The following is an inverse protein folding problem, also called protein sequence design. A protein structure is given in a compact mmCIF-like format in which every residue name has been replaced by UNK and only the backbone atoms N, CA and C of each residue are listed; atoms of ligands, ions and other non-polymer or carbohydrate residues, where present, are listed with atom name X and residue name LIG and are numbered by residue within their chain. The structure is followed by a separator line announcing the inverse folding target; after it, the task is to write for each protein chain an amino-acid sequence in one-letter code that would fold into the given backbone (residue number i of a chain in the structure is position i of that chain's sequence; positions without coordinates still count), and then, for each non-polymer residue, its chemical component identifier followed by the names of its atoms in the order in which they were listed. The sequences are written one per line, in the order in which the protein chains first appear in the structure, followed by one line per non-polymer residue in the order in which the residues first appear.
data_IF_745073694432
#
_entry.id   IF_745073694432
#
_cell.length_a   1.000
_cell.length_b   1.000
_cell.length_c   1.000
_cell.angle_alpha   90.00
_cell.angle_beta   90.00
_cell.angle_gamma   90.00
#
_symmetry.space_group_name_H-M   'P 1'
#
loop_
_entity.id
_entity.type
_entity.pdbx_description
1 polymer ?
#
# COMPACT_ATOMS: atom_id res chain seq x y z
N UNK A 1 -55.54 -8.27 -12.20
CA UNK A 1 -54.99 -7.38 -13.34
C UNK A 1 -54.49 -5.78 -12.84
N UNK A 2 -53.19 -5.87 -12.14
CA UNK A 2 -52.66 -4.91 -11.61
C UNK A 2 -51.17 -4.73 -11.61
N UNK A 3 -50.58 -5.74 -12.68
CA UNK A 3 -49.04 -6.01 -12.65
C UNK A 3 -48.77 -5.80 -14.22
N UNK A 4 -49.56 -5.24 -14.92
CA UNK A 4 -48.79 -5.27 -16.16
C UNK A 4 -48.71 -3.20 -16.81
N UNK A 5 -49.44 -2.60 -15.94
CA UNK A 5 -49.29 -1.21 -16.54
C UNK A 5 -47.79 -0.55 -15.60
N UNK A 6 -47.13 -1.13 -14.85
CA UNK A 6 -45.83 -0.68 -14.45
C UNK A 6 -44.78 -0.90 -15.25
N UNK A 7 -44.68 -1.67 -15.99
CA UNK A 7 -43.64 -2.42 -17.25
C UNK A 7 -43.70 -1.62 -18.22
N UNK A 8 -44.57 -0.44 -17.94
CA UNK A 8 -44.40 0.00 -19.93
C UNK A 8 -44.01 1.55 -19.39
N UNK A 9 -44.02 2.12 -18.43
CA UNK A 9 -43.47 3.38 -18.40
C UNK A 9 -42.20 3.41 -17.74
N UNK A 10 -41.38 2.36 -17.82
CA UNK A 10 -39.80 2.42 -17.76
C UNK A 10 -39.29 2.21 -18.94
N UNK A 11 -40.23 2.12 -20.60
CA UNK A 11 -39.60 1.62 -21.27
C UNK A 11 -39.27 2.82 -22.78
N UNK A 12 -39.64 4.30 -21.99
CA UNK A 12 -39.98 5.29 -23.00
C UNK A 12 -38.77 6.16 -21.84
N UNK A 13 -38.26 6.19 -21.92
CA UNK A 13 -37.08 7.06 -21.27
C UNK A 13 -35.74 7.07 -21.91
N UNK A 14 -35.57 6.16 -22.51
CA UNK A 14 -34.47 5.64 -23.51
C UNK A 14 -34.08 6.19 -24.92
N UNK A 15 -33.58 6.60 -25.41
CA UNK A 15 -33.60 7.38 -26.91
C UNK A 15 -34.18 8.47 -27.21
N UNK A 16 -33.82 9.22 -27.35
CA UNK A 16 -33.73 10.39 -29.00
C UNK A 16 -32.17 10.39 -29.10
N UNK A 17 -31.46 9.99 -29.67
CA UNK A 17 -30.33 10.70 -30.77
C UNK A 17 -29.52 9.36 -31.95
N UNK A 18 -30.54 8.23 -32.53
CA UNK A 18 -30.26 7.56 -32.99
C UNK A 18 -31.54 7.90 -34.35
N UNK A 19 -31.11 9.01 -35.13
CA UNK A 19 -31.79 9.64 -36.43
C UNK A 19 -31.12 10.97 -37.30
N UNK A 20 -30.00 11.33 -37.15
CA UNK A 20 -29.10 11.75 -37.97
C UNK A 20 -27.84 10.83 -38.02
N UNK A 21 -27.81 10.04 -39.32
CA UNK A 21 -27.51 9.99 -40.48
C UNK A 21 -27.64 8.57 -41.00
N UNK A 22 -28.21 8.56 -42.18
CA UNK A 22 -28.93 7.98 -43.46
C UNK A 22 -29.80 8.03 -44.42
N UNK A 23 -28.76 9.16 -45.23
CA UNK A 23 -29.09 9.14 -46.97
C UNK A 23 -28.23 10.16 -47.61
N UNK A 24 -27.12 9.26 -48.07
CA UNK A 24 -26.75 9.58 -49.43
C UNK A 24 -25.63 8.57 -49.45
N UNK A 25 -26.06 7.55 -50.76
CA UNK A 25 -25.25 6.44 -51.53
C UNK A 25 -24.22 7.22 -51.79
N UNK A 26 -23.22 6.78 -52.11
CA UNK A 26 -21.57 6.75 -53.05
C UNK A 26 -20.58 5.68 -52.62
N UNK A 27 -20.43 4.70 -53.55
CA UNK A 27 -19.60 3.60 -53.35
C UNK A 27 -18.36 3.88 -53.63
N UNK A 28 -17.64 3.77 -52.31
CA UNK A 28 -16.17 4.51 -52.11
C UNK A 28 -15.41 4.06 -50.55
N UNK A 29 -14.73 3.13 -50.90
CA UNK A 29 -13.70 2.03 -49.91
C UNK A 29 -13.41 3.34 -48.60
N UNK A 30 -14.34 3.37 -47.88
CA UNK A 30 -14.43 4.13 -46.43
C UNK A 30 -13.05 3.49 -45.41
N UNK A 31 -11.93 3.01 -46.08
CA UNK A 31 -10.80 2.77 -45.09
C UNK A 31 -10.63 4.01 -44.47
N UNK A 32 -10.83 3.26 -42.65
CA UNK A 32 -10.91 3.88 -41.40
C UNK A 32 -9.32 4.09 -41.69
N UNK A 33 -8.75 5.30 -42.03
CA UNK A 33 -7.61 5.65 -41.43
C UNK A 33 -6.78 5.74 -40.58
N UNK A 34 -6.69 4.59 -39.42
CA UNK A 34 -6.33 4.50 -38.61
C UNK A 34 -4.63 5.51 -38.67
N UNK A 35 -4.42 6.70 -38.44
CA UNK A 35 -3.27 7.56 -38.23
C UNK A 35 -1.94 6.70 -37.80
N UNK A 36 -1.27 6.55 -38.59
CA UNK A 36 -0.13 6.25 -38.54
C UNK A 36 0.84 6.61 -37.91
N UNK A 37 0.47 7.06 -36.80
CA UNK A 37 1.21 8.03 -35.63
C UNK A 37 1.61 7.07 -34.44
N UNK A 38 1.09 6.08 -34.41
CA UNK A 38 1.51 4.40 -33.24
C UNK A 38 2.33 3.93 -33.40
N UNK A 39 3.83 4.46 -33.21
CA UNK A 39 5.27 3.55 -32.92
C UNK A 39 6.04 4.47 -32.47
N UNK A 40 6.10 5.66 -31.96
CA UNK A 40 7.37 6.35 -31.18
C UNK A 40 7.27 6.05 -29.89
N UNK A 41 5.79 5.75 -29.00
CA UNK A 41 6.36 5.37 -27.71
C UNK A 41 6.83 4.02 -27.63
N UNK A 42 7.03 2.79 -28.44
CA UNK A 42 7.51 1.89 -28.23
C UNK A 42 8.94 1.72 -28.39
N UNK A 43 9.00 2.84 -29.26
CA UNK A 43 10.85 2.58 -29.15
C UNK A 43 11.69 3.01 -27.86
N UNK A 44 10.83 4.30 -27.50
CA UNK A 44 11.80 4.93 -26.15
C UNK A 44 11.52 3.88 -24.87
N UNK A 45 10.05 3.10 -25.06
CA UNK A 45 9.87 2.41 -23.93
C UNK A 45 10.47 1.08 -24.26
N UNK A 46 11.19 0.69 -24.72
CA UNK A 46 12.06 -0.32 -24.91
C UNK A 46 13.47 -0.12 -24.82
N UNK A 47 13.62 1.19 -25.47
CA UNK A 47 15.10 1.62 -24.96
C UNK A 47 15.28 2.14 -23.37
N UNK A 48 14.08 2.42 -22.68
CA UNK A 48 14.30 3.11 -21.30
C UNK A 48 14.29 1.51 -20.73
N UNK A 49 13.67 0.77 -20.66
CA UNK A 49 13.15 -0.80 -20.38
C UNK A 49 14.74 -1.57 -20.43
N UNK A 50 15.56 -1.34 -21.57
CA UNK A 50 17.11 -1.67 -21.93
C UNK A 50 17.94 -1.12 -20.63
N UNK A 51 17.71 0.03 -20.85
CA UNK A 51 18.93 0.44 -19.69
C UNK A 51 18.55 0.20 -17.84
N UNK A 52 17.51 -0.23 -17.89
CA UNK A 52 17.22 -0.91 -16.14
C UNK A 52 18.18 -1.59 -15.99
N UNK A 53 18.89 -2.02 -15.33
CA UNK A 53 20.02 -2.84 -14.58
C UNK A 53 18.56 -4.40 -14.32
N UNK A 54 19.28 -5.81 -14.86
CA UNK A 54 18.10 -6.72 -14.94
C UNK A 54 18.16 -7.40 -13.31
N UNK A 55 17.22 -7.19 -12.63
CA UNK A 55 17.03 -7.52 -11.12
C UNK A 55 17.28 -9.30 -11.49
N UNK A 56 18.67 -9.83 -10.42
CA UNK A 56 18.18 -11.22 -10.53
C UNK A 56 17.86 -12.00 -9.03
N UNK A 57 17.30 -12.91 -9.81
CA UNK A 57 16.42 -13.96 -8.71
C UNK A 57 17.29 -15.14 -8.84
N UNK A 58 17.47 -15.42 -7.06
CA UNK A 58 17.72 -17.34 -7.42
C UNK A 58 17.22 -17.52 -5.97
N UNK A 59 16.76 -18.82 -5.98
CA UNK A 59 16.01 -19.98 -4.85
C UNK A 59 16.77 -20.14 -3.74
N UNK A 60 16.81 -20.55 -2.43
CA UNK A 60 17.22 -21.27 -1.96
C UNK A 60 17.01 -22.76 -1.71
N UNK A 61 17.29 -23.52 -1.27
CA UNK A 61 16.93 -24.97 -0.47
C UNK A 61 15.80 -24.96 -0.09
N UNK A 62 15.49 -23.76 1.47
CA UNK A 62 14.88 -23.80 1.83
C UNK A 62 13.53 -22.72 1.41
N UNK A 63 13.28 -22.66 0.40
CA UNK A 63 12.59 -21.86 -0.28
C UNK A 63 12.76 -20.65 -0.33
N UNK A 64 13.55 -19.81 0.90
CA UNK A 64 14.00 -18.27 0.19
C UNK A 64 14.38 -17.93 -0.75
N UNK A 65 13.90 -17.00 -1.03
CA UNK A 65 14.18 -16.30 -2.61
C UNK A 65 14.97 -15.51 -2.71
N UNK A 66 15.94 -15.28 -2.98
CA UNK A 66 17.15 -14.24 -3.09
C UNK A 66 17.10 -13.76 -3.99
N UNK A 67 16.82 -12.11 -3.76
CA UNK A 67 16.89 -10.84 -5.19
C UNK A 67 17.76 -9.76 -5.29
N UNK A 68 18.41 -9.33 -6.50
CA UNK A 68 19.36 -8.24 -6.36
C UNK A 68 19.14 -7.49 -7.28
N UNK A 69 19.54 -5.85 -7.50
CA UNK A 69 19.64 -5.38 -8.62
C UNK A 69 20.85 -4.45 -8.80
N UNK A 70 21.90 -4.69 -9.18
CA UNK A 70 22.96 -3.55 -8.76
C UNK A 70 22.91 -2.87 -10.01
N UNK A 71 23.19 -1.71 -9.30
CA UNK A 71 23.40 -0.31 -9.96
C UNK A 71 24.48 0.58 -10.36
N UNK A 72 26.12 -0.02 -9.24
CA UNK A 72 27.17 0.27 -8.88
C UNK A 72 27.36 1.11 -8.03
N UNK A 73 26.07 1.31 -6.77
CA UNK A 73 26.23 2.43 -6.41
C UNK A 73 27.52 2.24 -5.34
N UNK A 74 28.03 3.39 -4.67
CA UNK A 74 29.14 2.78 -3.19
C UNK A 74 27.99 2.77 -1.96
N UNK A 75 26.61 2.50 -2.03
CA UNK A 75 25.73 2.31 -0.87
C UNK A 75 24.38 1.09 -1.56
N UNK A 76 24.20 0.89 -0.47
CA UNK A 76 23.21 -0.66 -1.01
C UNK A 76 21.81 -0.47 0.54
N UNK A 77 20.88 -0.88 -0.23
CA UNK A 77 19.77 -1.05 0.58
C UNK A 77 19.52 -2.97 0.37
N UNK A 78 19.20 -3.46 1.50
CA UNK A 78 19.30 -4.64 2.12
C UNK A 78 18.12 -5.29 3.31
N UNK A 79 17.25 -5.86 2.68
CA UNK A 79 16.06 -6.13 3.44
C UNK A 79 15.70 -7.39 3.49
N UNK A 80 14.79 -8.07 4.44
CA UNK A 80 13.59 -8.95 4.40
C UNK A 80 11.97 -8.25 4.50
N UNK A 81 11.99 -8.85 3.29
CA UNK A 81 10.52 -9.31 3.05
C UNK A 81 9.76 -10.53 3.45
N UNK A 82 8.60 -9.91 4.28
CA UNK A 82 8.22 -11.04 5.16
C UNK A 82 6.78 -10.85 4.46
N UNK A 83 6.54 -12.24 3.98
CA UNK A 83 4.88 -12.21 3.38
C UNK A 83 4.22 -12.26 5.20
N UNK A 84 3.52 -11.58 6.01
CA UNK A 84 3.59 -11.71 7.19
C UNK A 84 2.93 -10.47 7.27
N UNK A 85 1.57 -10.16 8.20
CA UNK A 85 1.11 -8.79 8.62
C UNK A 85 -0.08 -9.08 9.78
N UNK A 86 -0.72 -7.79 9.86
CA UNK A 86 -2.08 -7.85 10.73
C UNK A 86 -3.28 -8.89 10.32
N UNK A 87 -3.76 -9.08 9.24
CA UNK A 87 -3.95 -10.03 8.20
C UNK A 87 -4.12 -11.48 8.41
N UNK A 88 -3.04 -11.76 8.82
CA UNK A 88 -2.55 -13.08 9.15
C UNK A 88 -2.84 -13.27 10.62
N UNK A 89 -3.02 -12.76 11.61
CA UNK A 89 -3.68 -12.62 12.72
C UNK A 89 -4.77 -13.50 12.75
N UNK A 90 -5.31 -13.52 14.40
CA UNK A 90 -6.60 -13.54 15.19
C UNK A 90 -7.28 -12.91 15.98
N UNK A 91 -8.47 -12.29 16.33
CA UNK A 91 -9.55 -12.01 17.23
C UNK A 91 -8.25 -11.68 18.57
N UNK A 92 -7.81 -12.85 19.12
CA UNK A 92 -7.49 -12.63 20.64
C UNK A 92 -5.42 -11.93 20.36
N UNK A 93 -4.93 -12.45 19.01
CA UNK A 93 -3.91 -12.22 18.78
C UNK A 93 -3.42 -10.96 18.30
N UNK A 94 -4.70 -10.16 17.63
CA UNK A 94 -4.58 -9.08 16.68
C UNK A 94 -3.46 -8.09 17.42
N UNK A 95 -2.69 -7.65 16.77
CA UNK A 95 -1.78 -6.31 17.03
C UNK A 95 -0.15 -7.55 17.53
N UNK A 96 -0.18 -8.68 17.23
CA UNK A 96 1.49 -9.44 17.42
C UNK A 96 2.21 -8.98 16.54
N UNK A 97 2.05 -8.92 15.18
CA UNK A 97 3.12 -8.47 14.25
C UNK A 97 3.56 -7.13 14.66
N UNK A 98 3.01 -5.89 14.85
CA UNK A 98 3.50 -4.74 15.07
C UNK A 98 4.07 -4.38 16.56
N UNK A 99 4.03 -5.21 17.80
CA UNK A 99 4.41 -5.72 18.77
C UNK A 99 5.46 -6.61 18.68
N UNK A 100 6.12 -7.25 17.46
CA UNK A 100 7.04 -8.33 17.36
C UNK A 100 7.83 -7.18 16.57
N UNK A 101 7.69 -5.92 15.71
CA UNK A 101 7.99 -5.66 15.25
C UNK A 101 9.22 -4.32 16.44
N UNK A 102 8.65 -3.86 17.67
CA UNK A 102 9.22 -3.46 18.53
C UNK A 102 10.13 -3.74 18.79
N UNK A 103 9.71 -5.39 19.07
CA UNK A 103 10.76 -5.72 19.90
C UNK A 103 12.00 -6.49 18.89
N UNK A 104 11.93 -6.90 17.68
CA UNK A 104 12.92 -6.94 16.95
C UNK A 104 14.24 -6.09 17.28
N UNK A 105 14.11 -5.11 17.45
CA UNK A 105 15.31 -4.20 17.63
C UNK A 105 15.89 -4.33 19.57
N UNK A 106 15.19 -4.79 19.94
CA UNK A 106 15.37 -4.95 21.52
C UNK A 106 16.72 -5.97 22.18
N UNK A 107 17.17 -6.47 21.22
CA UNK A 107 18.36 -7.56 21.46
C UNK A 107 18.31 -8.46 21.32
N UNK A 108 19.28 -9.37 20.84
CA UNK A 108 19.41 -11.08 20.31
C UNK A 108 20.43 -11.44 21.10
N UNK A 109 20.38 -12.99 21.05
CA UNK A 109 21.57 -13.61 21.65
C UNK A 109 23.03 -13.42 21.81
N UNK A 110 23.29 -12.78 20.36
CA UNK A 110 24.46 -12.56 20.04
C UNK A 110 24.79 -11.23 20.69
N UNK A 111 23.75 -9.80 20.50
CA UNK A 111 24.05 -8.50 20.29
C UNK A 111 23.11 -8.20 21.75
N UNK A 112 23.48 -7.29 22.86
CA UNK A 112 22.80 -6.53 23.65
C UNK A 112 21.80 -5.29 22.48
N UNK A 113 20.89 -4.47 23.12
CA UNK A 113 20.00 -3.76 22.23
C UNK A 113 21.03 -2.54 22.14
N UNK A 114 21.93 -2.09 22.83
CA UNK A 114 23.06 -0.96 23.17
C UNK A 114 23.93 -1.46 21.92
N UNK A 115 24.91 -2.73 22.00
CA UNK A 115 25.67 -3.29 21.22
C UNK A 115 25.22 -3.24 19.91
N UNK A 116 23.81 -3.63 19.31
CA UNK A 116 23.03 -3.58 17.92
C UNK A 116 22.97 -2.20 17.74
N UNK A 117 22.16 -1.22 18.46
CA UNK A 117 22.40 -0.14 18.42
C UNK A 117 23.97 0.78 17.51
N UNK A 118 24.83 0.63 18.76
CA UNK A 118 26.00 1.01 18.65
C UNK A 118 26.76 0.58 17.22
N UNK A 119 26.73 -0.60 16.79
CA UNK A 119 27.26 -1.63 15.88
C UNK A 119 26.77 -0.51 14.53
N UNK A 120 25.75 -0.95 14.27
CA UNK A 120 24.83 -0.36 13.43
C UNK A 120 25.33 1.66 12.88
N UNK A 121 25.27 1.79 14.08
CA UNK A 121 25.58 3.44 14.33
C UNK A 121 27.23 4.00 13.63
N UNK A 122 27.78 3.41 14.28
CA UNK A 122 29.37 3.32 14.01
C UNK A 122 29.45 2.97 12.30
N UNK A 123 28.54 1.96 11.89
CA UNK A 123 29.21 1.76 10.62
C UNK A 123 28.46 3.20 9.46
N UNK A 124 27.46 3.92 10.28
CA UNK A 124 26.65 4.42 9.29
C UNK A 124 25.55 4.32 8.71
N UNK A 125 25.49 3.20 8.98
CA UNK A 125 24.38 2.30 8.57
C UNK A 125 22.91 2.76 9.25
N UNK A 126 21.47 2.90 8.45
CA UNK A 126 20.64 2.99 9.17
C UNK A 126 19.70 1.98 9.14
N UNK A 127 19.31 1.25 9.99
CA UNK A 127 18.13 -0.03 10.14
C UNK A 127 16.44 0.89 10.87
N UNK A 128 15.32 0.02 9.78
CA UNK A 128 14.20 0.30 10.02
C UNK A 128 13.40 -1.09 9.85
N UNK A 129 12.23 -0.83 10.67
CA UNK A 129 11.09 -1.52 10.00
C UNK A 129 9.78 -0.94 9.73
N UNK A 130 8.81 -1.85 9.40
CA UNK A 130 7.45 -1.61 9.24
C UNK A 130 6.47 -3.07 9.44
N UNK A 131 5.25 -2.95 9.29
CA UNK A 131 4.59 -3.76 9.41
C UNK A 131 3.01 -3.09 8.81
N UNK A 132 2.42 -4.16 7.95
CA UNK A 132 1.14 -4.02 7.16
C UNK A 132 0.73 -4.52 7.32
N UNK A 133 -0.84 -4.58 6.61
CA UNK A 133 -1.74 -5.75 7.06
C UNK A 133 -1.02 -7.10 6.34
N UNK A 134 -0.59 -6.76 5.24
CA UNK A 134 0.29 -8.49 4.46
C UNK A 134 1.44 -8.43 4.29
N UNK A 135 2.48 -7.35 4.47
CA UNK A 135 3.86 -7.42 5.02
C UNK A 135 4.18 -6.85 5.82
N UNK A 136 5.53 -7.74 6.08
CA UNK A 136 6.64 -6.62 7.41
C UNK A 136 7.78 -7.23 6.75
N UNK A 137 8.39 -5.84 7.22
CA UNK A 137 9.80 -5.49 6.18
C UNK A 137 11.01 -5.04 6.74
N UNK A 138 12.09 -5.58 6.84
CA UNK A 138 12.98 -5.25 7.72
C UNK A 138 14.47 -5.06 6.97
N UNK A 139 14.63 -3.98 7.02
CA UNK A 139 15.71 -3.68 6.12
C UNK A 139 16.78 -2.20 6.83
N UNK A 140 18.31 -2.63 6.21
CA UNK A 140 19.51 -1.63 6.42
C UNK A 140 19.30 -0.98 5.38
N UNK A 141 19.98 0.44 5.14
CA UNK A 141 20.52 0.94 4.16
C UNK A 141 22.30 1.15 4.70
N UNK A 142 23.15 0.46 3.82
CA UNK A 142 24.71 0.50 4.20
C UNK A 142 25.76 1.18 3.25
N UNK A 143 26.80 1.23 3.83
CA UNK A 143 27.61 1.23 1.99
C UNK A 143 27.59 -0.11 1.99
N UNK A 144 28.14 0.06 0.77
CA UNK A 144 27.85 -1.18 -0.14
C UNK A 144 29.63 -2.80 0.39
N UNK A 145 30.11 -1.89 0.72
CA UNK A 145 31.64 -2.69 1.58
C UNK A 145 30.84 -3.60 2.86
N UNK A 146 29.72 -2.71 3.29
CA UNK A 146 29.41 -3.73 4.70
C UNK A 146 28.12 -4.25 4.74
N UNK A 147 27.58 -4.66 3.39
CA UNK A 147 26.87 -5.45 2.92
C UNK A 147 26.50 -7.01 3.80
N UNK A 148 27.90 -7.33 4.00
CA UNK A 148 27.94 -8.78 4.63
C UNK A 148 27.44 -8.33 6.15
N UNK A 149 28.09 -7.04 7.10
CA UNK A 149 27.57 -7.32 8.15
C UNK A 149 25.94 -6.56 8.27
N UNK A 150 25.71 -5.84 7.11
CA UNK A 150 24.36 -6.17 7.29
C UNK A 150 23.21 -7.25 7.26
N UNK A 151 23.32 -8.00 6.59
CA UNK A 151 22.64 -9.47 6.34
C UNK A 151 23.28 -10.27 7.12
N UNK A 152 24.15 -10.11 8.01
CA UNK A 152 24.25 -11.25 9.81
C UNK A 152 23.65 -10.44 10.61
N UNK A 153 23.05 -8.57 10.42
CA UNK A 153 22.27 -8.29 11.49
C UNK A 153 21.25 -9.19 11.52
N UNK A 154 20.58 -8.40 10.57
CA UNK A 154 18.87 -8.85 9.16
C UNK A 154 18.91 -10.12 9.92
N UNK A 155 19.61 -11.27 9.55
CA UNK A 155 19.73 -12.43 9.95
C UNK A 155 19.69 -12.80 11.54
N UNK A 156 20.43 -12.16 12.64
CA UNK A 156 20.38 -12.44 14.33
C UNK A 156 19.33 -11.79 14.62
N UNK A 157 18.88 -10.87 13.95
CA UNK A 157 17.73 -10.13 14.88
C UNK A 157 16.46 -11.05 14.28
N UNK A 158 16.13 -11.18 13.18
CA UNK A 158 14.70 -12.31 12.69
C UNK A 158 15.03 -13.88 13.39
N UNK A 159 15.81 -14.22 13.45
CA UNK A 159 16.53 -15.91 13.74
C UNK A 159 16.98 -16.06 15.70
N UNK A 160 17.51 -14.97 16.17
CA UNK A 160 17.72 -15.20 17.63
C UNK A 160 17.39 -13.82 18.45
N UNK A 161 16.18 -13.17 18.18
CA UNK A 161 15.63 -12.16 19.30
C UNK A 161 15.45 -12.97 20.90
N UNK A 162 15.83 -12.17 21.59
CA UNK A 162 16.00 -12.76 22.94
C UNK A 162 14.37 -12.81 23.26
N UNK A 163 13.38 -11.58 23.01
CA UNK A 163 12.22 -11.18 23.73
C UNK A 163 12.34 -11.36 24.78
N UNK A 164 13.04 -10.74 25.34
CA UNK A 164 12.92 -10.19 27.01
C UNK A 164 11.82 -9.52 27.66
N UNK A 165 11.30 -10.50 28.99
CA UNK A 165 10.41 -10.04 29.48
C UNK A 165 9.80 -8.38 30.01
N UNK A 166 11.45 -8.22 30.57
CA UNK A 166 11.36 -7.05 30.84
C UNK A 166 11.24 -6.09 29.93
N UNK A 167 11.73 -6.12 29.02
CA UNK A 167 11.59 -4.96 27.31
C UNK A 167 10.16 -5.25 26.93
N UNK A 168 9.47 -6.72 26.72
CA UNK A 168 8.06 -6.47 26.25
C UNK A 168 7.13 -5.74 27.50
N UNK A 169 7.31 -5.63 28.53
CA UNK A 169 6.63 -4.62 29.51
C UNK A 169 6.78 -3.13 29.34
N UNK A 170 8.03 -3.01 28.98
CA UNK A 170 8.52 -1.52 28.77
C UNK A 170 7.65 -1.19 26.99
N UNK A 171 8.31 -1.92 26.04
CA UNK A 171 7.64 -1.50 24.39
C UNK A 171 6.04 -1.53 24.56
N UNK A 172 5.60 -2.55 25.48
CA UNK A 172 3.84 -2.19 25.87
C UNK A 172 3.04 -0.97 26.35
N UNK A 173 4.58 -0.16 27.29
CA UNK A 173 3.97 1.18 27.58
C UNK A 173 4.27 2.39 26.16
N UNK A 174 5.48 1.67 25.70
CA UNK A 174 5.68 2.49 24.27
C UNK A 174 4.83 2.54 23.25
N UNK A 175 3.92 1.38 22.53
CA UNK A 175 3.16 1.19 22.00
C UNK A 175 1.83 1.76 22.43
N UNK A 176 1.28 1.43 23.75
CA UNK A 176 0.00 2.30 24.05
C UNK A 176 0.08 3.72 24.11
N UNK A 177 1.74 4.19 23.99
CA UNK A 177 1.30 5.82 23.98
C UNK A 177 1.61 6.24 22.54
N UNK A 178 1.99 5.58 21.36
CA UNK A 178 1.98 5.69 19.62
C UNK A 178 0.55 5.08 19.39
N UNK A 179 -0.21 4.47 20.13
CA UNK A 179 -1.57 4.71 19.73
C UNK A 179 -2.21 5.43 20.29
N UNK A 180 -2.02 6.33 21.38
CA UNK A 180 -2.55 7.69 21.62
C UNK A 180 -2.20 9.03 20.57
N UNK A 181 -1.36 8.90 19.95
CA UNK A 181 -0.16 9.76 18.85
C UNK A 181 -0.88 9.80 17.59
N UNK A 182 -1.34 8.14 16.99
CA UNK A 182 -1.90 7.75 16.20
C UNK A 182 -3.56 8.23 16.10
N UNK A 183 -4.10 8.40 16.81
CA UNK A 183 -5.53 8.95 17.45
C UNK A 183 -5.32 10.09 17.03
N UNK A 184 -4.34 11.01 17.14
CA UNK A 184 -4.11 12.51 16.33
C UNK A 184 -4.09 12.49 14.71
N UNK A 185 -3.43 11.77 14.38
CA UNK A 185 -3.94 11.41 12.49
C UNK A 185 -4.76 11.22 11.97
N UNK A 186 -6.46 11.97 11.94
CA UNK A 186 -6.94 12.11 11.43
C UNK A 186 -7.21 10.65 10.18
N UNK A 187 -6.15 10.85 9.00
CA UNK A 187 -6.06 10.19 7.17
C UNK A 187 -6.13 9.14 7.91
N UNK A 188 -4.64 8.66 8.68
CA UNK A 188 -5.11 6.70 9.48
C UNK A 188 -6.26 6.49 10.06
N UNK A 189 -6.81 7.00 11.39
CA UNK A 189 -7.71 6.84 11.76
C UNK A 189 -9.07 6.42 11.02
N UNK A 190 -9.01 7.54 9.79
CA UNK A 190 -10.14 7.42 8.33
C UNK A 190 -10.10 5.95 7.94
N UNK A 191 -8.82 5.88 7.35
CA UNK A 191 -8.50 5.16 6.65
C UNK A 191 -8.73 3.18 7.57
N UNK A 192 -8.44 3.37 8.68
CA UNK A 192 -8.67 2.57 10.03
C UNK A 192 -10.19 2.03 9.69
N UNK A 193 -10.72 3.42 9.87
CA UNK A 193 -12.09 2.84 9.92
C UNK A 193 -13.02 2.71 8.64
N UNK A 194 -12.55 2.67 7.54
CA UNK A 194 -12.55 2.79 5.71
C UNK A 194 -12.33 1.08 5.89
N UNK A 195 -11.37 0.20 6.30
CA UNK A 195 -11.13 -1.17 6.79
C UNK A 195 -11.58 -1.90 7.13
N UNK A 196 -11.94 -1.21 8.52
CA UNK A 196 -13.33 -1.79 9.79
C UNK A 196 -14.67 -2.03 9.13
N UNK A 197 -15.24 -1.30 8.11
CA UNK A 197 -16.69 -0.84 7.46
C UNK A 197 -16.59 -1.87 6.44
N UNK A 198 -15.16 -1.99 5.56
CA UNK A 198 -15.48 -2.32 4.16
C UNK A 198 -15.16 -3.82 4.27
N UNK A 199 -14.35 -4.63 5.15
CA UNK A 199 -13.51 -5.79 5.37
C UNK A 199 -14.73 -5.92 6.66
N UNK A 200 -15.60 -5.80 6.90
CA UNK A 200 -16.20 -6.84 8.13
C UNK A 200 -16.26 -7.89 8.66
N UNK A 201 -15.69 -8.09 9.88
CA UNK A 201 -15.65 -9.64 10.49
C UNK A 201 -14.89 -10.71 9.53
N UNK A 202 -13.75 -9.89 8.70
CA UNK A 202 -12.95 -9.89 7.83
C UNK A 202 -11.67 -9.97 8.55
N UNK A 203 -10.22 -10.14 8.16
CA UNK A 203 -8.94 -10.24 8.60
C UNK A 203 -8.71 -8.52 8.40
N UNK A 204 -8.78 -8.25 7.39
CA UNK A 204 -8.59 -6.86 6.77
C UNK A 204 -9.05 -6.06 7.13
N UNK A 205 -10.62 -6.32 8.01
CA UNK A 205 -10.80 -4.87 8.71
C UNK A 205 -10.14 -4.73 10.33
N UNK A 206 -9.22 -5.38 10.49
CA UNK A 206 -8.79 -5.85 12.04
C UNK A 206 -7.65 -4.32 11.54
N UNK A 207 -7.30 -3.65 12.29
CA UNK A 207 -6.03 -2.26 12.43
C UNK A 207 -4.62 -3.42 12.78
N UNK A 208 -3.75 -2.43 12.20
CA UNK A 208 -2.33 -2.55 12.32
C UNK A 208 -1.98 -3.35 13.85
N UNK A 209 -2.20 -2.10 14.59
CA UNK A 209 -1.85 -2.14 16.21
C UNK A 209 -2.64 -3.07 16.75
N UNK A 210 -3.90 -2.91 16.67
CA UNK A 210 -4.98 -4.31 17.34
C UNK A 210 -5.53 -3.22 18.41
N UNK A 211 -6.52 -4.02 19.62
CA UNK A 211 -7.38 -3.48 20.35
C UNK A 211 -5.98 -3.47 21.60
N UNK A 212 -6.42 -2.35 22.30
CA UNK A 212 -5.28 -2.31 23.72
C UNK A 212 -5.84 -3.02 24.60
N UNK A 213 -6.67 -3.75 24.46
CA UNK A 213 -7.38 -5.42 25.43
C UNK A 213 -5.88 -5.96 25.16
N UNK A 214 -5.83 -6.28 23.93
CA UNK A 214 -5.07 -7.73 23.50
C UNK A 214 -3.28 -7.26 23.65
N UNK A 215 -2.94 -5.98 23.32
CA UNK A 215 -1.86 -5.57 23.63
C UNK A 215 -1.71 -5.06 25.15
N UNK A 216 -2.74 -5.03 25.82
CA UNK A 216 -2.64 -5.93 27.35
C UNK A 216 -2.12 -6.83 28.23
N UNK A 217 -2.85 -7.97 27.11
CA UNK A 217 -2.49 -9.23 27.12
C UNK A 217 -1.23 -10.12 26.70
N UNK A 218 -1.17 -9.30 25.11
CA UNK A 218 -0.04 -9.99 24.46
C UNK A 218 1.17 -10.75 25.76
N UNK A 219 2.10 -11.83 25.36
CA UNK A 219 2.67 -12.09 26.18
C UNK A 219 3.93 -12.89 25.19
N UNK A 220 5.17 -12.97 25.89
CA UNK A 220 6.46 -13.60 25.12
C UNK A 220 5.81 -14.69 24.27
N UNK A 221 5.18 -15.81 24.68
CA UNK A 221 4.62 -16.90 24.34
C UNK A 221 3.88 -16.55 22.51
N UNK A 222 2.91 -15.87 22.88
CA UNK A 222 2.11 -15.53 21.27
C UNK A 222 3.17 -14.75 20.69
N UNK A 223 3.91 -14.10 20.48
CA UNK A 223 5.47 -13.39 19.99
C UNK A 223 6.27 -14.86 19.24
N UNK A 224 6.67 -16.00 20.24
CA UNK A 224 7.21 -17.28 19.84
C UNK A 224 6.43 -17.68 18.77
N UNK A 225 4.84 -17.78 18.98
CA UNK A 225 4.04 -18.54 18.55
C UNK A 225 3.86 -18.25 16.92
N UNK A 226 3.56 -16.57 16.98
CA UNK A 226 3.55 -15.86 15.02
C UNK A 226 4.77 -16.21 14.84
N UNK A 227 6.08 -16.01 15.54
CA UNK A 227 7.49 -16.28 14.80
C UNK A 227 7.63 -17.47 14.06
N UNK A 228 7.34 -18.23 15.12
CA UNK A 228 7.39 -20.15 14.56
C UNK A 228 6.28 -20.23 13.32
N UNK A 229 5.02 -19.47 13.94
CA UNK A 229 4.39 -20.31 12.14
C UNK A 229 4.26 -18.69 10.88
N UNK A 230 4.90 -18.29 11.20
CA UNK A 230 4.79 -17.20 9.99
C UNK A 230 6.21 -16.93 9.49
N UNK A 231 7.02 -16.78 9.91
CA UNK A 231 8.64 -16.65 9.90
C UNK A 231 8.93 -17.70 9.01
N UNK A 232 8.65 -17.97 7.63
CA UNK A 232 9.46 -19.87 7.14
C UNK A 232 9.73 -19.02 5.92
N UNK A 233 10.91 -19.97 5.68
CA UNK A 233 11.70 -19.42 4.56
C UNK A 233 10.98 -19.00 3.10
N UNK A 234 9.64 -20.19 2.82
CA UNK A 234 8.85 -19.65 1.60
C UNK A 234 8.20 -18.57 1.43
N UNK A 235 8.15 -17.78 2.55
CA UNK A 235 7.17 -16.56 3.05
C UNK A 235 8.06 -15.44 2.83
N UNK A 236 9.46 -15.68 2.79
CA UNK A 236 10.53 -13.86 2.99
C UNK A 236 11.32 -14.19 1.62
N UNK A 237 11.76 -12.97 1.49
CA UNK A 237 12.49 -12.72 0.25
C UNK A 237 13.60 -11.41 0.80
N UNK A 238 15.02 -11.81 0.56
CA UNK A 238 16.14 -11.50 0.96
C UNK A 238 16.39 -10.58 -0.23
N UNK A 239 15.71 -9.39 -0.74
CA UNK A 239 15.99 -8.72 -1.54
C UNK A 239 17.19 -7.40 -1.17
N UNK A 240 17.93 -7.15 -2.20
CA UNK A 240 18.98 -6.13 -1.98
C UNK A 240 19.03 -5.08 -3.36
N UNK A 241 19.58 -3.84 -3.43
CA UNK A 241 19.70 -2.51 -4.25
C UNK A 241 20.43 -1.95 -4.10
N UNK A 242 20.98 -1.74 -5.21
CA UNK A 242 22.36 -0.48 -4.67
C UNK A 242 23.57 -0.72 -5.59
N UNK A 243 24.95 -1.01 -5.13
CA UNK A 243 26.28 -1.91 -5.35
C UNK A 243 26.08 -2.88 -4.69
N UNK A 244 25.69 -4.14 -5.02
CA UNK A 244 25.94 -5.51 -5.06
C UNK A 244 25.67 -6.15 -5.78
N UNK A 245 26.86 -6.96 -5.15
CA UNK A 245 26.87 -8.55 -6.11
C UNK A 245 25.92 -9.72 -5.95
N UNK A 246 25.21 -9.76 -6.72
CA UNK A 246 24.73 -11.31 -6.64
C UNK A 246 25.35 -12.85 -6.00
N UNK A 247 25.90 -12.73 -6.34
CA UNK A 247 26.78 -14.26 -6.18
C UNK A 247 26.82 -13.77 -4.91
N UNK A 248 27.72 -12.79 -4.11
CA UNK A 248 27.72 -12.23 -2.41
C UNK A 248 26.80 -12.78 -1.78
N UNK A 249 25.54 -11.92 -2.17
CA UNK A 249 24.25 -11.81 -1.51
C UNK A 249 23.97 -13.22 -1.05
N UNK A 250 24.01 -13.86 -2.06
CA UNK A 250 23.10 -15.56 -2.40
C UNK A 250 24.58 -16.17 -1.47
N UNK A 251 25.78 -15.66 -1.39
CA UNK A 251 26.28 -17.17 -0.18
C UNK A 251 25.98 -16.63 0.68
N UNK A 252 25.81 -15.16 1.02
CA UNK A 252 25.71 -14.70 2.56
C UNK A 252 24.26 -14.97 2.86
N UNK A 253 23.18 -15.19 2.13
CA UNK A 253 22.10 -15.81 2.17
C UNK A 253 21.79 -17.29 2.47
N UNK A 254 22.94 -18.01 1.78
CA UNK A 254 22.94 -19.34 2.35
C UNK A 254 23.50 -19.67 3.56
N UNK A 255 24.65 -18.57 4.11
CA UNK A 255 25.38 -18.84 5.48
C UNK A 255 24.59 -18.54 6.13
N UNK A 256 23.89 -17.42 6.08
CA UNK A 256 22.74 -16.77 7.47
C UNK A 256 21.40 -17.14 7.67
N UNK A 257 21.05 -17.51 6.47
CA UNK A 257 19.91 -18.14 5.93
C UNK A 257 19.14 -18.95 5.78
N UNK A 258 20.15 -20.10 5.39
CA UNK A 258 19.90 -21.58 4.63
C UNK A 258 19.26 -22.44 5.91
N UNK A 259 19.71 -21.94 7.32
CA UNK A 259 18.85 -23.20 8.33
C UNK A 259 17.45 -22.45 8.68
N UNK A 260 16.80 -21.84 8.11
CA UNK A 260 15.86 -21.28 8.40
C UNK A 260 14.92 -22.49 8.26
N UNK A 261 13.72 -22.70 8.41
CA UNK A 261 12.78 -23.83 8.78
C UNK A 261 11.80 -23.26 7.35
N UNK A 262 11.52 -24.60 6.55
CA UNK A 262 10.74 -24.61 5.43
C UNK A 262 9.33 -24.42 6.04
N UNK A 263 8.23 -24.56 5.19
CA UNK A 263 6.62 -24.68 5.19
C UNK A 263 6.63 -26.31 5.57
N UNK A 264 5.83 -26.61 6.66
CA UNK A 264 5.22 -27.97 6.98
C UNK A 264 4.92 -28.73 5.62
N UNK A 265 4.85 -30.04 5.88
CA UNK A 265 4.06 -31.04 5.39
C UNK A 265 3.24 -31.14 5.25
N UNK A 266 2.43 -30.08 3.88
CA UNK A 266 1.04 -29.74 3.52
C UNK A 266 1.67 -28.41 3.23
N UNK A 267 1.79 -27.90 3.62
CA UNK A 267 2.19 -26.33 2.77
C UNK A 267 1.74 -25.39 3.78
N UNK A 268 1.76 -24.27 3.29
CA UNK A 268 1.33 -23.07 4.50
C UNK A 268 -0.29 -23.10 4.83
N UNK A 269 -0.60 -22.29 4.97
CA UNK A 269 -2.05 -22.05 5.43
C UNK A 269 -2.81 -21.38 4.87
N UNK A 270 -3.69 -21.58 3.77
CA UNK A 270 -3.96 -20.28 2.53
C UNK A 270 -4.67 -19.30 3.61
N UNK A 271 -4.56 -17.93 3.07
CA UNK A 271 -5.50 -17.39 3.53
C UNK A 271 -7.02 -16.81 3.58
N UNK A 272 -7.72 -16.85 4.33
CA UNK A 272 -8.90 -16.56 4.26
C UNK A 272 -9.48 -15.52 3.37
N UNK A 273 -10.27 -15.60 2.26
CA UNK A 273 -10.64 -14.59 1.22
C UNK A 273 -11.51 -13.60 2.50
N UNK A 274 -11.18 -12.16 1.74
CA UNK A 274 -11.90 -11.27 2.56
C UNK A 274 -12.95 -10.68 1.60
N UNK A 275 -14.03 -11.02 2.19
CA UNK A 275 -15.20 -9.95 1.42
C UNK A 275 -15.45 -8.63 1.64
N UNK A 276 -15.57 -7.85 0.50
CA UNK A 276 -16.35 -6.24 0.71
C UNK A 276 -17.28 -6.14 0.94
N UNK A 277 -17.79 -5.21 1.89
CA UNK A 277 -19.18 -5.23 2.15
C UNK A 277 -19.61 -3.26 2.03
N UNK A 278 -20.46 -2.89 1.15
CA UNK A 278 -20.71 -1.49 0.95
C UNK A 278 -21.35 -0.72 2.43
N UNK A 279 -20.85 -0.75 3.14
CA UNK A 279 -21.39 0.16 4.37
C UNK A 279 -20.91 1.33 4.32
N UNK A 280 -20.97 1.91 5.80
CA UNK A 280 -20.81 3.36 5.77
C UNK A 280 -20.26 3.46 7.82
N UNK A 281 -19.80 4.05 8.42
CA UNK A 281 -19.51 4.86 9.63
C UNK A 281 -19.20 5.99 9.75
N UNK A 282 -20.08 6.85 10.67
CA UNK A 282 -19.83 7.88 10.88
C UNK A 282 -19.56 8.49 11.92
N UNK A 283 -18.38 8.95 12.61
CA UNK A 283 -18.19 9.39 14.00
C UNK A 283 -18.31 11.00 13.24
N UNK A 284 -18.96 11.71 14.71
CA UNK A 284 -19.80 12.83 14.82
C UNK A 284 -19.28 13.77 15.89
N UNK A 285 -18.15 14.25 15.58
CA UNK A 285 -17.70 15.23 16.18
C UNK A 285 -18.30 17.11 15.93
N UNK A 286 -18.66 17.46 16.39
CA UNK A 286 -18.99 18.79 15.78
C UNK A 286 -17.79 20.01 16.77
N UNK A 287 -17.40 19.66 17.29
CA UNK A 287 -16.15 20.21 17.88
C UNK A 287 -14.76 20.74 16.74
N UNK A 288 -14.66 19.62 15.76
CA UNK A 288 -13.66 19.91 14.67
C UNK A 288 -13.88 20.62 13.78
N UNK A 289 -12.65 21.23 13.32
CA UNK A 289 -13.01 22.34 12.76
C UNK A 289 -13.28 21.70 10.92
N UNK A 290 -12.59 20.90 10.49
CA UNK A 290 -13.16 20.43 9.54
C UNK A 290 -13.32 18.47 9.30
N UNK A 291 -14.19 18.11 8.56
CA UNK A 291 -14.60 16.56 8.34
C UNK A 291 -13.32 16.01 7.35
N UNK A 292 -12.91 14.80 8.07
CA UNK A 292 -12.15 13.99 6.83
C UNK A 292 -13.21 12.57 6.87
N UNK A 293 -12.65 12.65 5.26
CA UNK A 293 -14.07 11.28 4.70
C UNK A 293 -13.31 10.65 3.41
N UNK A 294 -14.00 9.69 3.72
CA UNK A 294 -12.84 8.42 2.87
C UNK A 294 -14.06 7.91 2.27
N UNK A 295 -14.20 7.90 1.06
CA UNK A 295 -14.79 6.71 0.09
C UNK A 295 -14.47 6.01 -0.79
N UNK A 296 -14.55 4.83 -0.66
CA UNK A 296 -14.20 3.93 -1.37
C UNK A 296 -15.00 2.54 -2.27
N UNK A 297 -14.85 1.76 -3.11
CA UNK A 297 -15.44 0.78 -3.95
C UNK A 297 -14.21 -0.27 -3.90
N UNK A 298 -14.53 -1.72 -3.87
CA UNK A 298 -14.15 -2.70 -4.09
C UNK A 298 -13.00 -2.72 -5.18
N UNK A 299 -11.44 -2.53 -5.00
CA UNK A 299 -11.00 -2.87 -6.19
C UNK A 299 -10.44 -3.94 -6.51
N UNK A 300 -9.55 -4.37 -7.39
CA UNK A 300 -8.89 -5.44 -8.18
C UNK A 300 -7.43 -5.79 -7.17
N UNK A 301 -7.06 -7.05 -6.67
CA UNK A 301 -6.10 -7.44 -5.63
C UNK A 301 -4.87 -7.42 -6.95
N UNK A 302 -3.66 -7.58 -6.52
CA UNK A 302 -2.02 -7.54 -6.60
C UNK A 302 -2.27 -8.11 -7.90
N UNK A 303 -2.29 -9.65 -8.41
CA UNK A 303 -2.22 -10.20 -9.47
C UNK A 303 -3.15 -9.94 -10.68
N UNK A 304 -4.23 -9.11 -10.20
CA UNK A 304 -5.14 -9.20 -11.29
C UNK A 304 -4.93 -7.88 -12.60
N UNK A 305 -5.07 -8.03 -13.60
CA UNK A 305 -5.32 -7.51 -15.22
C UNK A 305 -5.49 -5.98 -14.51
N UNK A 306 -6.48 -5.88 -14.00
CA UNK A 306 -7.48 -4.64 -13.76
C UNK A 306 -6.80 -3.64 -12.94
N UNK A 307 -5.45 -4.10 -12.38
CA UNK A 307 -4.76 -3.35 -11.31
C UNK A 307 -4.21 -2.06 -12.03
N UNK A 308 -3.80 -2.32 -13.63
CA UNK A 308 -2.78 -1.39 -14.28
C UNK A 308 -3.69 -0.13 -14.45
N UNK A 309 -4.71 -0.57 -15.34
CA UNK A 309 -6.13 0.36 -15.69
C UNK A 309 -6.84 0.93 -14.28
N UNK A 310 -7.01 0.74 -13.44
CA UNK A 310 -6.54 1.09 -12.10
C UNK A 310 -6.08 2.60 -11.87
N UNK A 311 -4.84 1.76 -11.30
CA UNK A 311 -3.83 2.95 -11.20
C UNK A 311 -3.83 3.96 -12.30
N UNK A 312 -4.00 4.14 -13.50
CA UNK A 312 -4.21 4.78 -14.69
C UNK A 312 -4.96 5.71 -14.16
N UNK A 313 -6.23 5.21 -13.72
CA UNK A 313 -7.42 6.05 -13.26
C UNK A 313 -7.77 6.66 -12.24
N UNK A 314 -6.56 6.36 -11.11
CA UNK A 314 -6.11 6.86 -9.72
C UNK A 314 -5.01 8.53 -10.32
N UNK A 315 -4.61 7.56 -10.85
CA UNK A 315 -3.56 8.88 -11.56
C UNK A 315 -4.47 9.94 -12.51
N UNK A 316 -5.37 9.61 -12.85
CA UNK A 316 -6.46 10.74 -13.95
C UNK A 316 -7.08 11.65 -12.95
N UNK A 317 -7.67 10.95 -11.94
CA UNK A 317 -8.19 11.85 -11.08
C UNK A 317 -7.13 12.54 -9.89
N UNK A 318 -6.05 11.35 -9.49
CA UNK A 318 -4.90 12.70 -8.92
C UNK A 318 -5.46 13.39 -7.56
N UNK A 319 -4.64 14.12 -7.00
CA UNK A 319 -4.36 14.63 -6.08
C UNK A 319 -4.37 16.40 -5.88
N UNK A 320 -5.40 16.61 -4.96
CA UNK A 320 -5.32 18.14 -4.91
C UNK A 320 -5.11 19.05 -3.52
N UNK A 321 -4.60 19.85 -2.95
CA UNK A 321 -4.74 20.69 -2.12
C UNK A 321 -4.54 21.78 -1.83
N UNK A 322 -4.70 22.70 -1.40
CA UNK A 322 -4.93 24.32 -1.45
C UNK A 322 -3.89 25.13 -1.90
N UNK A 323 -2.97 24.07 -1.25
CA UNK A 323 -1.25 24.73 -1.78
C UNK A 323 -0.58 24.42 -3.38
N UNK A 324 -1.71 23.41 -4.14
CA UNK A 324 -1.03 23.73 -5.17
C UNK A 324 -1.59 24.92 -6.01
N UNK A 325 -0.79 25.67 -6.68
CA UNK A 325 -0.74 26.79 -6.98
C UNK A 325 -1.98 26.44 -8.73
N UNK A 326 -1.92 25.37 -9.08
CA UNK A 326 -2.42 24.58 -9.96
C UNK A 326 -4.36 24.92 -10.23
N UNK A 327 -4.62 25.45 -8.97
CA UNK A 327 -6.05 25.22 -8.89
C UNK A 327 -6.81 26.50 -9.30
N UNK A 328 -6.54 27.59 -9.17
CA UNK A 328 -6.72 28.94 -9.25
C UNK A 328 -6.52 29.18 -11.17
N UNK A 329 -7.12 28.92 -11.88
CA UNK A 329 -6.75 29.60 -13.85
C UNK A 329 -7.86 30.72 -13.45
N UNK A 330 -7.60 32.15 -12.83
CA UNK A 330 -8.52 33.32 -12.94
C UNK A 330 -7.44 33.86 -14.03
N UNK A 331 -8.78 34.30 -15.28
CA UNK A 331 -8.47 34.75 -16.56
C UNK A 331 -8.01 36.52 -16.11
N UNK A 332 -7.26 37.26 -16.70
CA UNK A 332 -6.54 36.65 -17.61
C UNK A 332 -5.43 36.85 -17.82
N UNK A 333 -4.42 35.04 -17.55
CA UNK A 333 -3.14 35.04 -17.49
C UNK A 333 -2.78 34.27 -19.00
N UNK A 334 -2.15 34.64 -19.41
CA UNK A 334 -0.94 34.53 -20.16
C UNK A 334 -1.30 32.98 -20.89
N UNK A 335 -1.03 32.68 -22.06
CA UNK A 335 -1.31 31.43 -22.49
C UNK A 335 -0.43 30.17 -22.14
N UNK A 336 0.53 30.25 -22.06
CA UNK A 336 1.25 29.27 -20.46
C UNK A 336 0.28 28.85 -19.01
N UNK A 337 -0.44 29.46 -18.92
CA UNK A 337 -1.58 28.86 -18.02
C UNK A 337 -2.67 28.15 -18.84
N UNK A 338 -2.73 28.30 -20.17
CA UNK A 338 -4.13 27.37 -20.82
C UNK A 338 -3.77 26.04 -20.86
N UNK A 339 -2.45 25.99 -20.99
CA UNK A 339 -1.80 24.79 -20.48
C UNK A 339 -1.79 23.82 -19.61
N UNK A 340 -2.06 24.70 -18.13
CA UNK A 340 -2.37 23.64 -17.31
C UNK A 340 -3.72 23.35 -17.16
N UNK A 341 -4.66 23.76 -17.70
CA UNK A 341 -6.29 23.69 -18.63
C UNK A 341 -6.31 22.10 -18.78
N UNK A 342 -5.12 21.63 -19.72
CA UNK A 342 -4.68 20.21 -19.96
C UNK A 342 -4.43 19.50 -19.64
N UNK A 343 -3.84 19.65 -18.06
CA UNK A 343 -3.05 18.86 -17.16
C UNK A 343 -3.93 18.60 -15.81
N UNK A 344 -4.52 19.52 -15.25
CA UNK A 344 -5.06 19.16 -14.18
C UNK A 344 -6.34 18.45 -14.13
N UNK A 345 -6.89 18.25 -13.13
CA UNK A 345 -7.82 16.81 -12.59
C UNK A 345 -8.86 17.91 -12.84
N UNK A 346 -10.15 17.84 -13.39
CA UNK A 346 -11.52 18.64 -13.17
C UNK A 346 -12.07 18.67 -11.92
N UNK A 347 -11.76 17.53 -11.22
CA UNK A 347 -11.92 17.40 -10.08
C UNK A 347 -11.89 18.56 -9.50
N UNK A 348 -10.13 19.08 -9.05
CA UNK A 348 -9.36 19.88 -8.75
C UNK A 348 -10.03 21.44 -9.36
N UNK A 349 -9.94 21.71 -10.46
CA UNK A 349 -10.73 22.68 -10.45
C UNK A 349 -12.20 22.81 -10.37
N UNK A 350 -12.96 21.93 -9.66
CA UNK A 350 -14.44 22.39 -8.82
C UNK A 350 -13.66 22.69 -7.51
N UNK A 351 -13.35 21.83 -7.36
CA UNK A 351 -12.51 22.09 -5.93
C UNK A 351 -12.45 23.32 -5.42
N UNK A 352 -11.56 24.06 -5.70
CA UNK A 352 -10.57 25.17 -5.98
C UNK A 352 -11.98 26.05 -6.44
N UNK A 353 -12.11 26.60 -7.53
CA UNK A 353 -12.80 27.50 -7.50
C UNK A 353 -14.66 27.70 -6.91
N UNK A 354 -14.77 26.29 -6.31
CA UNK A 354 -15.86 26.15 -5.33
C UNK A 354 -15.80 26.14 -4.20
N UNK A 355 -14.55 26.19 -3.73
CA UNK A 355 -13.53 26.49 -2.38
C UNK A 355 -14.87 25.23 -2.02
N UNK A 356 -14.96 23.74 -1.97
CA UNK A 356 -15.30 22.68 -1.73
C UNK A 356 -14.31 22.09 -0.70
N UNK A 357 -13.13 21.56 -0.69
CA UNK A 357 -12.43 21.01 0.26
C UNK A 357 -11.05 21.91 0.24
N UNK A 358 -10.50 21.39 1.21
CA UNK A 358 -9.08 22.04 1.57
C UNK A 358 -7.86 20.84 0.99
N UNK A 359 -8.61 19.61 0.71
CA UNK A 359 -7.75 18.68 -0.02
C UNK A 359 -8.53 17.44 -0.80
N UNK A 360 -7.77 16.82 -1.66
CA UNK A 360 -8.50 15.61 -1.53
C UNK A 360 -7.29 14.61 -2.14
N UNK A 361 -7.45 13.42 -1.54
CA UNK A 361 -5.80 12.60 -2.57
C UNK A 361 -7.03 10.91 -2.74
N UNK A 362 -6.58 10.93 -3.99
CA UNK A 362 -7.42 9.48 -4.66
C UNK A 362 -6.48 8.06 -4.37
N UNK A 363 -6.71 7.33 -4.03
CA UNK A 363 -6.11 6.16 -3.34
C UNK A 363 -6.43 4.60 -4.25
N UNK A 364 -5.19 4.08 -4.47
CA UNK A 364 -5.57 2.51 -4.79
C UNK A 364 -4.97 1.77 -4.34
N UNK A 365 -5.41 0.73 -3.01
CA UNK A 365 -5.02 0.06 -2.21
C UNK A 365 -5.01 -1.22 -2.55
N UNK A 366 -3.96 -2.42 -2.80
CA UNK A 366 -4.04 -3.79 -3.29
C UNK A 366 -3.53 -4.34 -2.01
N UNK A 367 -4.28 -5.18 -1.86
CA UNK A 367 -4.40 -6.67 -1.00
C UNK A 367 -4.09 -7.96 -2.28
N UNK A 368 -4.19 -9.32 -1.62
CA UNK A 368 -3.64 -10.55 -2.61
C UNK A 368 -5.28 -10.97 -3.33
N UNK A 369 -6.18 -10.54 -2.69
CA UNK A 369 -7.69 -11.02 -3.31
C UNK A 369 -8.71 -9.96 -3.27
N UNK A 370 -7.95 -9.13 -2.75
CA UNK A 370 -8.88 -7.65 -2.96
C UNK A 370 -8.59 -6.28 -3.00
N UNK A 371 -9.21 -5.18 -2.89
CA UNK A 371 -8.59 -3.77 -2.69
C UNK A 371 -9.13 -2.60 -2.93
N UNK A 372 -9.01 -1.38 -2.18
CA UNK A 372 -9.77 -0.33 -1.95
C UNK A 372 -9.54 0.32 -3.26
N UNK A 373 -10.43 1.13 -4.04
CA UNK A 373 -10.10 2.20 -4.75
C UNK A 373 -10.97 3.12 -4.64
N UNK A 374 -10.54 4.98 -4.35
CA UNK A 374 -11.29 6.06 -3.70
C UNK A 374 -10.64 6.98 -3.63
N UNK A 375 -10.93 8.12 -2.49
CA UNK A 375 -11.01 9.49 -2.80
C UNK A 375 -10.76 9.76 -1.07
N UNK A 376 -9.94 10.07 -0.59
CA UNK A 376 -9.75 10.74 1.01
C UNK A 376 -10.29 12.34 0.86
N UNK A 377 -10.99 12.64 1.59
CA UNK A 377 -10.89 14.38 1.32
C UNK A 377 -10.86 14.77 2.49
N UNK A 378 -10.61 16.20 2.61
CA UNK A 378 -11.19 17.22 4.06
C UNK A 378 -11.78 18.43 3.68
N UNK A 379 -13.03 18.55 3.92
CA UNK A 379 -14.14 19.23 3.80
C UNK A 379 -14.59 19.79 5.37
N UNK A 380 -15.06 21.23 4.75
CA UNK A 380 -15.67 21.89 5.71
C UNK A 380 -17.20 21.33 5.99
N UNK A 381 -17.79 21.51 7.08
CA UNK A 381 -18.79 21.21 7.10
C UNK A 381 -19.83 21.15 6.29
N UNK A 382 -20.45 22.67 5.92
CA UNK A 382 -21.01 23.13 4.83
C UNK A 382 -20.91 22.38 3.36
N UNK A 383 -19.61 22.14 3.34
CA UNK A 383 -19.12 21.90 1.95
C UNK A 383 -19.03 19.95 1.50
N UNK A 384 -19.19 19.80 2.38
CA UNK A 384 -19.12 18.18 2.32
C UNK A 384 -20.30 17.21 1.34
N UNK A 385 -21.42 17.49 1.40
CA UNK A 385 -23.02 17.15 0.46
C UNK A 385 -21.85 17.57 -0.98
N UNK A 386 -21.69 18.64 -1.46
CA UNK A 386 -21.40 19.01 -2.94
C UNK A 386 -20.40 18.65 -3.30
N UNK A 387 -18.97 18.06 -2.16
CA UNK A 387 -17.70 17.93 -2.42
C UNK A 387 -18.10 16.13 -3.37
N UNK A 388 -18.65 15.39 -2.00
CA UNK A 388 -19.51 13.72 -2.77
C UNK A 388 -20.40 14.02 -4.04
N UNK A 389 -20.93 14.77 -4.32
CA UNK A 389 -21.70 14.80 -5.70
C UNK A 389 -20.49 15.00 -6.64
N UNK A 390 -20.08 15.93 -6.33
CA UNK A 390 -18.78 16.19 -7.70
C UNK A 390 -17.97 15.04 -7.72
N UNK A 391 -17.33 14.22 -6.79
CA UNK A 391 -16.28 12.88 -6.51
C UNK A 391 -17.27 11.66 -7.44
N UNK A 392 -18.79 11.83 -6.92
CA UNK A 392 -19.38 10.65 -7.73
C UNK A 392 -20.05 11.22 -9.42
N UNK A 393 -20.00 12.19 -9.33
CA UNK A 393 -19.89 12.33 -11.05
C UNK A 393 -18.46 12.87 -12.01
N UNK A 394 -17.73 12.49 -11.27
CA UNK A 394 -16.26 12.34 -12.17
C UNK A 394 -15.98 11.14 -11.71
N UNK A 395 -16.18 9.94 -10.90
CA UNK A 395 -16.22 8.42 -11.13
C UNK A 395 -17.31 8.06 -12.13
#
# INVERSE_FOLDING_TARGET
MAASTARLAARQLFLPWSTRLLRASGSGDRHVHVGTGKLRASKAATEVILNVPETRVSPLENGLQVASEDSGLSTCTVGLWIDAGSRYENEKNNGTAHFLEHMAFKGTKKRSQLDLELEIENMGAHLNAYTSREQTVYYAKAFSKDLPRAVEILADIIQNSTLGEAEIERERGVILREMQEVETNLQEVVFDYLHATAYQKTALGRTILGPTENIKSINRNDLVEYITTHYKGPRMVLAAAGGVSHDELLDLAKCHFGNLPSAPEGGLPPLPPCSFTGSEIRIRDDKMPLAHIAIAVEAAGWSHPDTIPLMVANTLIGNWDRSFGGGVVSEPASTFLLLMRLVGCKLAQIACHGNLCHSFQSFNTCYTDTGLWGLYMVCEPSTIQDMVHFVQREW
#
